data_IF_364478011598
#
_entry.id   IF_364478011598
#
_cell.length_a   1.000
_cell.length_b   1.000
_cell.length_c   1.000
_cell.angle_alpha   90.00
_cell.angle_beta   90.00
_cell.angle_gamma   90.00
#
_symmetry.space_group_name_H-M   'P 1'
#
loop_
_entity.id
_entity.type
_entity.pdbx_description
1 polymer ?
#
# COMPACT_ATOMS: atom_id res chain seq x y z
N UNK A 1 1.10 -18.59 -7.55
CA UNK A 1 0.55 -17.27 -6.44
C UNK A 1 -0.40 -17.79 -5.69
N UNK A 2 -0.43 -17.21 -4.62
CA UNK A 2 -1.57 -17.46 -3.69
C UNK A 2 -3.00 -16.90 -3.67
N UNK A 3 -3.74 -17.72 -4.16
CA UNK A 3 -4.97 -18.20 -4.06
C UNK A 3 -5.95 -17.47 -3.18
N UNK A 4 -5.05 -17.90 -1.32
CA UNK A 4 -5.68 -16.76 -1.08
C UNK A 4 -5.12 -16.45 -0.12
N UNK A 5 -5.39 -14.78 0.16
CA UNK A 5 -5.00 -13.64 1.07
C UNK A 5 -4.95 -13.65 2.16
N UNK A 6 -3.50 -14.06 2.72
CA UNK A 6 -3.37 -13.90 4.23
C UNK A 6 -4.26 -13.11 4.93
N UNK A 7 -3.80 -12.94 6.63
CA UNK A 7 -4.83 -12.28 7.46
C UNK A 7 -4.55 -10.74 7.59
N UNK A 8 -3.41 -10.12 6.83
CA UNK A 8 -3.33 -8.92 6.48
C UNK A 8 -3.01 -8.59 5.18
N UNK A 9 -3.80 -9.37 4.12
CA UNK A 9 -3.77 -8.54 3.16
C UNK A 9 -4.84 -8.08 2.53
N UNK A 10 -6.00 -7.85 3.37
CA UNK A 10 -7.05 -7.33 3.71
C UNK A 10 -6.92 -6.10 3.77
N UNK A 11 -7.46 -4.74 3.91
CA UNK A 11 -7.26 -3.24 4.88
C UNK A 11 -8.61 -3.34 5.17
N UNK A 12 -8.72 -2.43 6.39
CA UNK A 12 -10.00 -1.94 6.88
C UNK A 12 -10.69 -0.85 5.82
N UNK A 13 -9.59 -0.27 4.86
CA UNK A 13 -10.25 0.69 3.80
C UNK A 13 -9.89 0.19 2.58
N UNK A 14 -9.82 -0.90 2.27
CA UNK A 14 -10.20 -1.83 0.84
C UNK A 14 -11.62 -1.63 0.45
N UNK A 15 -12.58 -1.42 1.33
CA UNK A 15 -14.01 -1.19 0.46
C UNK A 15 -14.29 0.13 0.39
N UNK A 16 -13.29 1.04 0.86
CA UNK A 16 -13.19 2.58 -0.08
C UNK A 16 -12.76 2.84 -1.43
N UNK A 17 -12.02 1.46 -1.93
CA UNK A 17 -11.44 1.43 -3.42
C UNK A 17 -10.51 2.89 -3.41
N UNK A 18 -11.13 3.09 -4.84
CA UNK A 18 -10.22 4.80 -5.12
C UNK A 18 -10.35 5.77 -4.38
N UNK A 19 -11.55 5.87 -3.72
CA UNK A 19 -12.50 7.07 -2.67
C UNK A 19 -10.84 7.35 -1.69
N UNK A 20 -10.09 6.30 -1.33
CA UNK A 20 -9.27 6.73 -0.62
C UNK A 20 -8.14 7.73 -0.70
N UNK A 21 -7.83 8.32 -2.32
CA UNK A 21 -7.13 8.96 -2.77
C UNK A 21 -7.58 10.64 -2.86
N UNK A 22 -9.16 10.83 -2.61
CA UNK A 22 -10.25 11.53 -2.14
C UNK A 22 -9.75 12.00 -0.89
N UNK A 23 -9.67 11.40 0.00
CA UNK A 23 -9.22 11.59 1.70
C UNK A 23 -7.63 11.79 1.92
N UNK A 24 -7.02 11.27 0.51
CA UNK A 24 -5.41 11.58 1.13
C UNK A 24 -5.14 12.32 0.10
N UNK A 25 -5.33 13.07 -0.57
CA UNK A 25 -4.96 13.99 -1.12
C UNK A 25 -4.87 15.34 -0.77
N UNK A 26 -5.88 15.87 0.11
CA UNK A 26 -6.15 16.83 0.50
C UNK A 26 -5.44 16.81 1.46
N UNK A 27 -5.61 16.16 2.39
CA UNK A 27 -4.49 16.14 3.58
C UNK A 27 -2.99 15.92 3.47
N UNK A 28 -2.47 15.19 2.28
CA UNK A 28 -1.42 15.56 1.60
C UNK A 28 -0.87 16.69 1.46
N UNK A 29 -1.64 17.79 0.94
CA UNK A 29 -1.57 19.02 0.15
C UNK A 29 -1.07 19.35 1.41
N UNK A 30 -2.50 19.78 2.55
CA UNK A 30 -2.25 20.73 3.90
C UNK A 30 -1.10 20.46 4.16
N UNK A 31 -0.85 19.07 4.50
CA UNK A 31 1.08 18.61 5.19
C UNK A 31 1.46 19.40 4.99
N UNK A 32 1.95 19.44 3.46
CA UNK A 32 2.87 19.68 2.48
C UNK A 32 2.64 21.81 2.52
N UNK A 33 1.52 21.79 2.58
CA UNK A 33 1.61 23.59 2.48
C UNK A 33 1.90 23.80 3.78
N UNK A 34 1.24 23.31 5.29
CA UNK A 34 2.16 24.40 6.55
C UNK A 34 3.13 23.85 6.65
N UNK A 35 3.99 22.16 6.63
CA UNK A 35 5.13 22.49 6.65
C UNK A 35 6.09 23.65 5.51
N UNK A 36 5.87 23.73 4.78
CA UNK A 36 6.45 25.07 3.71
C UNK A 36 6.18 26.19 4.25
N UNK A 37 5.04 26.92 4.74
CA UNK A 37 4.41 28.10 5.14
C UNK A 37 4.44 28.44 6.37
N UNK A 38 4.40 27.60 7.33
CA UNK A 38 4.01 27.49 8.62
C UNK A 38 5.05 27.13 10.15
N UNK A 39 6.23 26.68 9.11
CA UNK A 39 7.02 26.10 10.14
C UNK A 39 6.91 25.05 10.67
N UNK A 40 7.49 24.42 12.11
CA UNK A 40 7.74 23.25 12.67
C UNK A 40 6.60 22.99 13.79
N UNK A 41 6.18 24.57 14.81
CA UNK A 41 5.48 24.97 15.46
C UNK A 41 4.15 24.32 14.95
N UNK A 42 3.61 24.91 14.05
CA UNK A 42 2.12 24.63 13.85
C UNK A 42 2.17 23.29 12.80
N UNK A 43 2.91 22.17 12.58
CA UNK A 43 2.67 21.24 12.18
C UNK A 43 2.01 20.42 12.97
N UNK A 44 0.72 20.02 12.29
CA UNK A 44 -0.32 19.20 13.95
C UNK A 44 0.58 17.68 13.63
N UNK A 45 0.82 16.99 14.63
CA UNK A 45 1.52 15.90 15.02
C UNK A 45 0.89 14.98 13.99
N UNK A 46 -0.49 14.60 14.32
CA UNK A 46 -1.19 13.79 13.65
C UNK A 46 -0.93 13.94 12.34
N UNK A 47 -1.02 14.63 11.66
CA UNK A 47 -0.79 15.15 9.76
C UNK A 47 0.79 14.78 9.77
N UNK A 48 2.01 14.57 10.76
CA UNK A 48 3.45 14.02 10.68
C UNK A 48 2.96 13.02 10.52
N UNK A 49 2.60 12.42 11.29
CA UNK A 49 2.54 10.51 11.90
C UNK A 49 1.90 9.74 10.19
N UNK A 50 0.62 10.35 9.89
CA UNK A 50 -0.11 10.05 8.77
C UNK A 50 0.77 9.41 7.34
N UNK A 51 1.70 10.68 6.89
CA UNK A 51 2.79 10.07 5.87
C UNK A 51 3.93 9.45 6.03
N UNK A 52 4.49 9.20 7.02
CA UNK A 52 5.32 8.11 7.32
C UNK A 52 4.29 6.62 7.23
N UNK A 53 3.19 6.67 7.78
CA UNK A 53 2.09 5.88 8.30
C UNK A 53 1.73 5.00 6.56
N UNK A 54 1.76 6.04 5.86
CA UNK A 54 1.15 5.92 4.21
C UNK A 54 2.66 5.05 3.75
N UNK A 55 3.61 5.36 3.28
CA UNK A 55 4.85 5.30 3.35
C UNK A 55 5.08 4.06 3.96
N UNK A 56 4.97 3.58 4.81
CA UNK A 56 5.13 2.36 5.73
C UNK A 56 4.64 1.05 5.36
N UNK A 57 3.52 1.43 4.75
CA UNK A 57 2.18 0.59 4.40
C UNK A 57 2.79 0.17 3.08
N UNK A 58 3.46 1.10 1.80
CA UNK A 58 3.57 1.19 1.27
C UNK A 58 4.80 0.05 0.51
N UNK A 59 5.94 0.12 1.84
CA UNK A 59 7.00 -0.32 1.47
C UNK A 59 6.62 -1.70 1.86
N UNK A 60 5.80 -2.14 3.41
CA UNK A 60 5.16 -3.60 3.56
C UNK A 60 4.96 -4.26 2.51
N UNK A 61 3.54 -3.36 1.56
CA UNK A 61 3.47 -4.30 0.41
C UNK A 61 4.36 -4.45 -0.48
N UNK A 62 5.23 -3.76 -0.61
CA UNK A 62 6.23 -3.86 -1.70
C UNK A 62 6.82 -5.15 -1.33
N UNK A 63 7.51 -5.19 -0.04
CA UNK A 63 8.40 -6.44 0.71
C UNK A 63 7.73 -7.36 0.30
N UNK A 64 6.62 -7.49 0.44
CA UNK A 64 5.33 -8.44 0.79
C UNK A 64 5.49 -9.37 -0.66
N UNK A 65 4.84 -8.70 -1.53
CA UNK A 65 5.10 -8.71 -3.08
C UNK A 65 6.83 -9.44 -3.70
N UNK A 66 7.79 -8.58 -2.87
CA UNK A 66 8.73 -9.16 -3.27
C UNK A 66 9.26 -10.74 -3.20
N UNK A 67 9.11 -10.93 -2.04
CA UNK A 67 9.23 -11.79 -1.27
C UNK A 67 8.64 -13.13 -1.92
N UNK A 68 7.00 -12.95 -1.78
CA UNK A 68 6.63 -13.72 -2.45
C UNK A 68 6.90 -14.33 -4.09
N UNK A 69 7.23 -13.12 -4.71
CA UNK A 69 7.51 -13.42 -6.26
C UNK A 69 9.59 -14.38 -6.02
N UNK A 70 9.65 -13.66 -5.52
CA UNK A 70 11.23 -14.70 -4.99
C UNK A 70 11.49 -16.03 -4.79
N UNK A 71 10.28 -16.08 -3.94
CA UNK A 71 9.96 -17.65 -3.22
C UNK A 71 9.31 -18.72 -4.02
N UNK A 72 8.57 -17.77 -5.30
CA UNK A 72 7.66 -18.53 -5.95
C UNK A 72 8.89 -18.62 -7.05
N UNK A 73 9.64 -17.85 -7.99
CA UNK A 73 10.77 -17.89 -8.99
C UNK A 73 11.71 -18.98 -8.85
N UNK A 74 12.06 -18.76 -7.08
CA UNK A 74 13.13 -19.75 -7.22
C UNK A 74 13.12 -21.19 -6.16
N UNK A 75 11.39 -20.87 -5.91
CA UNK A 75 10.74 -22.37 -5.44
C UNK A 75 10.65 -23.39 -6.54
N UNK A 76 10.81 -24.79 -6.18
CA UNK A 76 10.56 -25.71 -6.73
C UNK A 76 8.67 -26.17 -7.44
N UNK A 77 8.71 -25.22 -7.48
CA UNK A 77 6.95 -25.24 -7.91
C UNK A 77 6.62 -25.82 -9.25
N UNK A 78 5.73 -26.34 -9.29
CA UNK A 78 5.33 -26.91 -10.75
C UNK A 78 4.95 -25.53 -11.62
N UNK A 79 5.68 -24.88 -12.29
CA UNK A 79 4.97 -24.01 -13.71
C UNK A 79 3.58 -24.61 -13.98
N UNK A 80 2.79 -23.66 -14.40
CA UNK A 80 1.48 -24.20 -15.03
C UNK A 80 1.24 -22.92 -15.85
N UNK A 81 0.42 -23.51 -17.37
CA UNK A 81 0.15 -22.45 -18.23
C UNK A 81 -0.76 -22.13 -17.79
N UNK A 82 -1.46 -21.40 -17.27
CA UNK A 82 -2.10 -20.33 -16.25
C UNK A 82 -1.87 -18.93 -16.88
N UNK A 83 -3.03 -18.11 -16.90
CA UNK A 83 -2.78 -16.73 -17.16
C UNK A 83 -2.49 -16.10 -15.64
N UNK A 84 -2.29 -14.78 -15.68
CA UNK A 84 -2.57 -13.87 -14.21
C UNK A 84 -3.72 -14.07 -13.96
N UNK A 85 -4.98 -14.17 -12.65
CA UNK A 85 -5.95 -14.07 -12.74
C UNK A 85 -5.90 -12.67 -12.31
N UNK A 86 -6.92 -11.42 -12.75
CA UNK A 86 -7.21 -10.14 -12.21
C UNK A 86 -7.57 -9.67 -11.09
N UNK A 87 -8.12 -10.59 -10.30
CA UNK A 87 -8.48 -10.24 -8.66
C UNK A 87 -6.63 -10.32 -8.25
N UNK A 88 -5.59 -11.45 -8.81
CA UNK A 88 -4.50 -10.70 -8.56
C UNK A 88 -3.85 -9.46 -8.47
N UNK A 89 -3.89 -8.85 -9.78
CA UNK A 89 -3.72 -7.75 -10.39
C UNK A 89 -3.79 -6.42 -9.30
N UNK A 90 -5.53 -7.03 -8.98
CA UNK A 90 -6.64 -5.82 -7.88
C UNK A 90 -5.88 -5.73 -6.48
N UNK A 91 -5.28 -6.73 -6.08
CA UNK A 91 -4.38 -7.15 -4.80
C UNK A 91 -3.47 -7.03 -4.60
N UNK A 92 -2.63 -7.22 -5.97
CA UNK A 92 -1.26 -6.34 -6.12
C UNK A 92 -1.15 -4.86 -5.42
N UNK A 93 -2.32 -4.44 -6.40
CA UNK A 93 -2.45 -2.99 -6.76
C UNK A 93 -3.06 -1.95 -5.33
N UNK A 94 -3.58 -2.51 -4.61
CA UNK A 94 -3.80 -2.18 -3.53
C UNK A 94 -3.25 -2.29 -2.10
N UNK A 95 -2.38 -1.22 -2.18
CA UNK A 95 -1.53 -0.20 -1.35
C UNK A 95 -2.18 -0.14 -0.40
#
# INVERSE_FOLDING_TARGET
MATKPGVLTKWPWEPLGNFKYALLAPWGVHTVYTFLHDGEKKADLFYMFIFPYVIIRFLHNQIWISLSRYRTAKGSNRIVDKAIDFDQVDRESNW
#
